data_IF_340915760924
#
_entry.id   IF_340915760924
#
_cell.length_a   1.000
_cell.length_b   1.000
_cell.length_c   1.000
_cell.angle_alpha   90.00
_cell.angle_beta   90.00
_cell.angle_gamma   90.00
#
_symmetry.space_group_name_H-M   'P 1'
#
loop_
_entity.id
_entity.type
_entity.pdbx_description
1 polymer ?
#
# COMPACT_ATOMS: atom_id res chain seq x y z
N UNK A 1 13.47 -32.59 -4.79
CA UNK A 1 13.17 -31.35 -5.99
C UNK A 1 12.41 -31.62 -7.19
N UNK A 2 11.31 -31.33 -7.12
CA UNK A 2 10.30 -31.73 -8.19
C UNK A 2 10.95 -30.02 -8.59
N UNK A 3 11.04 -30.61 -10.08
CA UNK A 3 11.35 -29.89 -11.16
C UNK A 3 10.36 -29.72 -11.89
N UNK A 4 9.26 -28.56 -12.33
CA UNK A 4 8.33 -28.43 -13.57
C UNK A 4 9.25 -27.21 -14.45
N UNK A 5 9.33 -27.23 -15.95
CA UNK A 5 9.25 -26.62 -16.55
C UNK A 5 7.93 -25.60 -17.06
N UNK A 6 8.44 -24.52 -17.47
CA UNK A 6 7.38 -23.08 -17.36
C UNK A 6 8.25 -22.21 -18.81
N UNK A 7 6.85 -22.47 -19.93
CA UNK A 7 7.34 -21.61 -21.10
C UNK A 7 6.77 -20.24 -20.56
N UNK A 8 7.67 -19.24 -20.67
CA UNK A 8 7.81 -18.06 -20.77
C UNK A 8 8.38 -16.65 -21.74
N UNK A 9 7.61 -16.06 -22.70
CA UNK A 9 8.56 -15.18 -23.46
C UNK A 9 9.38 -14.69 -22.93
N UNK A 10 10.26 -14.07 -23.86
CA UNK A 10 11.57 -13.51 -24.48
C UNK A 10 11.61 -12.76 -23.30
N UNK A 11 10.43 -11.27 -23.51
CA UNK A 11 10.51 -10.57 -22.72
C UNK A 11 10.48 -10.83 -21.18
N UNK A 12 9.24 -11.58 -20.57
CA UNK A 12 9.42 -12.19 -19.20
C UNK A 12 10.86 -12.58 -18.74
N UNK A 13 11.42 -13.40 -19.80
CA UNK A 13 12.86 -13.93 -18.94
C UNK A 13 13.68 -12.86 -19.24
N UNK A 14 14.09 -11.76 -19.85
CA UNK A 14 14.85 -10.34 -19.37
C UNK A 14 14.31 -9.98 -18.32
N UNK A 15 13.07 -9.77 -18.02
CA UNK A 15 12.83 -8.74 -17.25
C UNK A 15 13.38 -9.45 -15.65
N UNK A 16 12.98 -11.06 -15.55
CA UNK A 16 13.43 -12.10 -14.50
C UNK A 16 14.72 -11.56 -14.05
N UNK A 17 15.61 -11.73 -15.25
CA UNK A 17 17.07 -11.88 -15.58
C UNK A 17 17.45 -10.47 -14.86
N UNK A 18 16.99 -9.57 -15.11
CA UNK A 18 17.36 -7.71 -14.42
C UNK A 18 17.00 -7.72 -13.34
N UNK A 19 15.77 -8.39 -12.60
CA UNK A 19 15.45 -8.58 -11.41
C UNK A 19 16.28 -9.64 -10.49
N UNK A 20 17.03 -10.06 -11.06
CA UNK A 20 17.65 -11.38 -9.96
C UNK A 20 19.21 -10.57 -9.43
N UNK A 21 19.03 -10.89 -8.41
CA UNK A 21 20.10 -10.59 -7.35
C UNK A 21 21.66 -11.59 -7.49
N UNK A 22 22.57 -11.05 -8.00
CA UNK A 22 23.83 -12.21 -7.69
C UNK A 22 23.85 -13.52 -8.08
N UNK A 23 23.66 -14.30 -7.09
CA UNK A 23 23.81 -15.82 -7.74
C UNK A 23 22.30 -16.42 -7.35
N UNK A 24 21.31 -15.65 -7.10
CA UNK A 24 19.84 -16.01 -7.06
C UNK A 24 19.32 -16.76 -8.11
N UNK A 25 18.40 -18.12 -7.43
CA UNK A 25 17.75 -18.81 -8.61
C UNK A 25 16.56 -17.72 -9.43
N UNK A 26 16.44 -18.09 -10.58
CA UNK A 26 15.14 -17.33 -10.87
C UNK A 26 13.50 -18.12 -10.44
N UNK A 27 13.85 -19.43 -9.65
CA UNK A 27 12.43 -19.68 -8.61
C UNK A 27 12.92 -18.94 -7.18
N UNK A 28 13.69 -18.46 -6.65
CA UNK A 28 13.40 -17.29 -5.97
C UNK A 28 13.35 -16.04 -6.40
N UNK A 29 14.01 -15.64 -7.23
CA UNK A 29 13.05 -14.28 -8.07
C UNK A 29 11.43 -14.49 -7.73
N UNK A 30 10.65 -15.53 -8.31
CA UNK A 30 9.40 -15.94 -8.78
C UNK A 30 9.18 -16.12 -7.11
N UNK A 31 9.43 -16.45 -6.00
CA UNK A 31 8.70 -16.59 -4.80
C UNK A 31 9.08 -15.07 -4.10
N UNK A 32 10.26 -14.70 -4.19
CA UNK A 32 10.15 -13.01 -3.81
C UNK A 32 9.03 -12.18 -4.00
N UNK A 33 9.11 -12.20 -5.58
CA UNK A 33 7.93 -11.28 -6.19
C UNK A 33 6.54 -11.66 -5.87
N UNK A 34 6.78 -12.99 -5.58
CA UNK A 34 5.08 -13.20 -5.20
C UNK A 34 4.53 -13.18 -3.66
N UNK A 35 5.85 -13.52 -2.69
CA UNK A 35 6.01 -12.63 -1.34
C UNK A 35 5.35 -10.95 -1.37
N UNK A 36 5.95 -10.30 -2.18
CA UNK A 36 5.71 -8.90 -1.86
C UNK A 36 4.51 -8.48 -2.56
N UNK A 37 3.90 -9.28 -3.41
CA UNK A 37 2.66 -8.80 -3.67
C UNK A 37 1.84 -8.86 -3.15
N UNK A 38 1.89 -9.92 -2.23
CA UNK A 38 0.45 -9.80 -0.61
C UNK A 38 0.82 -9.37 0.12
N UNK A 39 1.81 -7.91 -0.13
CA UNK A 39 1.78 -6.92 1.04
C UNK A 39 0.54 -7.09 2.63
N UNK A 40 1.13 -7.10 3.71
CA UNK A 40 0.12 -7.42 4.50
C UNK A 40 -0.98 -6.89 4.70
N UNK A 41 -0.58 -5.17 3.74
CA UNK A 41 -2.09 -4.34 3.72
C UNK A 41 -3.07 -5.11 2.79
N UNK A 42 -2.73 -5.57 1.97
CA UNK A 42 -3.73 -6.35 0.95
C UNK A 42 -4.25 -7.07 1.05
N UNK A 43 -3.87 -7.95 2.24
CA UNK A 43 -4.65 -8.96 2.86
C UNK A 43 -6.07 -8.60 3.45
N UNK A 44 -5.47 -6.62 4.01
CA UNK A 44 -6.70 -6.41 4.88
C UNK A 44 -7.78 -5.57 4.26
N UNK A 45 -7.22 -5.18 2.80
CA UNK A 45 -8.63 -4.66 1.52
C UNK A 45 -9.54 -5.41 1.05
N UNK A 46 -10.53 -4.85 2.56
CA UNK A 46 -12.28 -5.44 1.80
C UNK A 46 -12.58 -6.14 2.93
N UNK A 47 -12.18 -6.48 4.17
CA UNK A 47 -12.23 -7.33 5.14
C UNK A 47 -13.31 -6.73 5.75
N UNK A 48 -13.99 -5.43 5.58
CA UNK A 48 -15.50 -4.85 6.30
C UNK A 48 -16.45 -5.05 4.73
N UNK A 49 -16.18 -5.54 4.04
CA UNK A 49 -16.98 -5.25 2.76
C UNK A 49 -18.11 -5.91 2.71
N UNK A 50 -18.43 -7.10 3.99
CA UNK A 50 -19.82 -7.87 4.13
C UNK A 50 -20.45 -6.75 5.25
N UNK A 51 -19.70 -5.96 5.94
CA UNK A 51 -20.09 -5.29 6.90
C UNK A 51 -20.60 -3.59 7.22
N UNK A 52 -21.73 -3.70 6.08
CA UNK A 52 -21.93 -2.29 5.46
C UNK A 52 -22.44 -1.39 6.82
N UNK A 53 -23.53 -1.67 7.96
CA UNK A 53 -23.27 -1.04 8.99
C UNK A 53 -21.92 -0.18 9.92
N UNK A 54 -20.53 -1.68 9.72
CA UNK A 54 -19.31 -0.71 10.23
C UNK A 54 -18.61 0.06 9.49
N UNK A 55 -18.88 -0.35 7.89
CA UNK A 55 -17.94 0.62 6.72
C UNK A 55 -18.87 2.22 7.28
N UNK A 56 -20.03 1.91 7.07
CA UNK A 56 -21.03 3.15 7.58
C UNK A 56 -20.33 4.43 8.53
N UNK A 57 -20.39 3.71 9.63
CA UNK A 57 -19.60 4.41 10.91
C UNK A 57 -18.25 4.53 10.87
N UNK A 58 -17.35 3.73 10.50
CA UNK A 58 -16.07 4.18 9.99
C UNK A 58 -16.41 5.66 9.24
N UNK A 59 -16.51 5.44 7.99
CA UNK A 59 -17.02 7.19 7.14
C UNK A 59 -17.17 8.22 7.65
N UNK A 60 -18.42 8.12 8.45
CA UNK A 60 -18.77 8.96 9.23
C UNK A 60 -17.65 9.55 10.33
N UNK A 61 -17.48 8.90 11.05
CA UNK A 61 -15.97 8.93 12.46
C UNK A 61 -15.21 10.07 11.12
N UNK A 62 -14.26 8.82 9.93
CA UNK A 62 -13.18 9.49 9.62
C UNK A 62 -13.35 11.44 8.94
N UNK A 63 -14.92 11.31 8.49
CA UNK A 63 -15.71 13.01 7.94
C UNK A 63 -15.26 13.30 8.88
N UNK A 64 -16.04 13.49 10.32
CA UNK A 64 -16.05 14.12 11.64
C UNK A 64 -14.18 14.74 11.89
N UNK A 65 -13.14 13.68 11.84
CA UNK A 65 -11.70 13.67 12.37
C UNK A 65 -11.41 14.93 10.92
N UNK A 66 -11.86 14.68 9.74
CA UNK A 66 -10.90 15.29 8.84
C UNK A 66 -11.51 16.78 9.17
N UNK A 67 -13.06 17.06 9.58
CA UNK A 67 -13.28 18.44 9.66
C UNK A 67 -12.79 19.07 11.14
N UNK A 68 -12.69 18.09 11.82
CA UNK A 68 -11.91 18.97 13.10
C UNK A 68 -10.23 19.07 12.64
N UNK A 69 -9.55 18.37 12.01
CA UNK A 69 -8.16 18.39 11.61
C UNK A 69 -8.20 19.62 10.95
N UNK A 70 -8.66 19.74 10.17
CA UNK A 70 -8.82 21.39 9.15
C UNK A 70 -9.17 22.35 9.92
N UNK A 71 -9.94 22.45 10.99
CA UNK A 71 -10.36 23.39 11.72
C UNK A 71 -8.84 23.56 12.66
N UNK A 72 -8.30 22.88 13.48
CA UNK A 72 -7.46 22.82 14.02
C UNK A 72 -6.22 23.48 13.64
N UNK A 73 -6.26 23.02 12.12
CA UNK A 73 -5.18 23.46 11.32
C UNK A 73 -5.12 24.86 10.47
N UNK A 74 -6.72 25.39 10.24
CA UNK A 74 -6.57 26.54 10.02
C UNK A 74 -6.62 27.50 11.09
N UNK A 75 -6.77 27.15 12.86
CA UNK A 75 -6.76 28.13 14.09
C UNK A 75 -5.00 28.52 14.10
N UNK A 76 -4.12 26.99 14.03
CA UNK A 76 -2.87 26.90 14.00
C UNK A 76 -1.76 27.99 12.97
N UNK A 77 -2.25 27.53 11.57
CA UNK A 77 -2.30 28.55 10.39
C UNK A 77 -2.23 29.97 10.92
N UNK A 78 -3.55 30.57 11.71
CA UNK A 78 -3.90 31.68 12.05
C UNK A 78 -3.01 32.23 13.10
N UNK A 79 -2.75 31.42 14.00
CA UNK A 79 -1.85 31.80 15.15
C UNK A 79 -0.39 31.98 14.69
N UNK A 80 -0.22 30.66 13.77
CA UNK A 80 1.18 31.14 13.35
C UNK A 80 1.20 32.52 12.11
N UNK A 81 0.37 33.35 11.32
CA UNK A 81 0.76 33.83 10.54
C UNK A 81 0.56 35.35 11.40
N UNK A 82 -0.33 35.67 12.51
CA UNK A 82 -0.64 36.42 13.33
C UNK A 82 0.30 37.10 14.06
N UNK A 83 1.30 36.15 14.29
CA UNK A 83 1.93 36.77 15.17
C UNK A 83 3.40 37.61 14.51
N UNK A 84 3.18 37.02 13.19
CA UNK A 84 4.50 37.60 12.39
C UNK A 84 4.21 39.41 11.98
N UNK A 85 3.10 39.82 12.45
CA UNK A 85 2.71 41.08 11.96
C UNK A 85 2.73 42.12 13.07
N UNK A 86 3.74 42.12 13.95
CA UNK A 86 4.15 42.97 15.17
C UNK A 86 5.43 43.33 15.15
#
# INVERSE_FOLDING_TARGET
MVIKSLSITEDAYEALKAIKYGDESFSDVILRLSHEKIGAAAKFCGIWKDKPEITRRLRANLQKRRAELEREFAERQQRFFGDRAQ
#
